data_IF_143333249289
#
_entry.id   IF_143333249289
#
_cell.length_a   1.000
_cell.length_b   1.000
_cell.length_c   1.000
_cell.angle_alpha   90.00
_cell.angle_beta   90.00
_cell.angle_gamma   90.00
#
_symmetry.space_group_name_H-M   'P 1'
#
loop_
_entity.id
_entity.type
_entity.pdbx_description
1 polymer ?
#
# COMPACT_ATOMS: atom_id res chain seq x y z
N UNK A 1 13.62 32.90 30.10
CA UNK A 1 14.15 30.94 30.03
C UNK A 1 13.04 30.92 29.04
N UNK A 2 13.70 30.81 27.71
CA UNK A 2 12.81 30.11 26.39
C UNK A 2 12.95 28.97 26.13
N UNK A 3 11.68 28.21 26.31
CA UNK A 3 11.66 26.59 25.63
C UNK A 3 11.84 26.56 24.52
N UNK A 4 12.74 26.16 23.41
CA UNK A 4 12.81 25.97 22.23
C UNK A 4 11.83 24.64 22.24
N UNK A 5 10.97 24.47 21.80
CA UNK A 5 10.30 23.05 20.81
C UNK A 5 10.91 22.99 19.82
N UNK A 6 11.79 22.47 19.45
CA UNK A 6 12.19 22.31 17.92
C UNK A 6 11.28 20.99 17.43
N UNK A 7 10.54 20.89 16.37
CA UNK A 7 9.63 19.75 16.35
C UNK A 7 11.18 19.01 15.35
N UNK A 8 11.25 17.75 15.55
CA UNK A 8 12.06 16.92 14.95
C UNK A 8 11.68 16.17 13.93
N UNK A 9 11.70 16.63 12.51
CA UNK A 9 11.34 15.83 11.53
C UNK A 9 11.84 14.65 11.52
N UNK A 10 10.96 13.28 12.05
CA UNK A 10 11.25 11.99 11.65
C UNK A 10 11.82 11.35 10.52
N UNK A 11 13.47 11.79 10.30
CA UNK A 11 13.68 11.33 9.01
C UNK A 11 13.95 9.83 9.09
N UNK A 12 13.05 8.93 7.99
CA UNK A 12 13.31 7.84 7.90
C UNK A 12 14.77 6.83 7.54
N UNK A 13 15.35 7.07 8.52
CA UNK A 13 17.02 6.91 8.94
C UNK A 13 16.98 5.12 9.16
N UNK A 14 17.14 4.60 7.65
CA UNK A 14 17.42 3.31 7.59
C UNK A 14 18.49 3.27 8.87
N UNK A 15 18.66 2.66 10.09
CA UNK A 15 19.62 1.99 11.10
C UNK A 15 20.06 0.78 10.64
N UNK A 16 21.14 1.27 9.39
CA UNK A 16 21.88 0.42 8.63
C UNK A 16 22.89 -0.71 10.00
N UNK A 17 21.93 -1.20 10.80
CA UNK A 17 22.96 -2.59 11.66
C UNK A 17 24.46 -2.84 10.78
N UNK A 18 25.03 -2.34 11.78
CA UNK A 18 26.62 -2.43 10.92
C UNK A 18 27.24 -3.82 11.29
N UNK A 19 26.24 -5.13 10.92
CA UNK A 19 26.88 -6.02 12.46
C UNK A 19 27.08 -7.26 10.90
N UNK A 20 26.68 -6.67 10.06
CA UNK A 20 27.40 -7.85 8.63
C UNK A 20 27.25 -7.10 6.83
N UNK A 21 28.27 -6.75 6.69
CA UNK A 21 28.35 -5.98 5.02
C UNK A 21 28.35 -7.35 3.89
N UNK A 22 27.03 -6.62 3.70
CA UNK A 22 26.52 -8.56 2.75
C UNK A 22 25.26 -8.94 3.15
N UNK A 23 24.79 -8.71 4.09
CA UNK A 23 23.41 -9.39 4.47
C UNK A 23 22.16 -8.68 3.75
N UNK A 24 21.38 -9.99 3.04
CA UNK A 24 20.60 -9.25 2.02
C UNK A 24 19.14 -9.26 3.32
N UNK A 25 18.40 -8.23 2.71
CA UNK A 25 17.24 -8.06 4.17
C UNK A 25 16.36 -7.91 2.96
N UNK A 26 15.04 -8.99 3.41
CA UNK A 26 13.65 -9.02 2.82
C UNK A 26 12.41 -8.84 3.58
N UNK A 27 11.69 -7.94 2.95
CA UNK A 27 10.54 -6.68 3.54
C UNK A 27 8.78 -7.60 3.09
N UNK A 28 7.97 -7.74 3.88
CA UNK A 28 6.83 -8.08 3.10
C UNK A 28 6.10 -6.41 2.68
N UNK A 29 5.36 -6.62 1.82
CA UNK A 29 4.86 -5.74 1.10
C UNK A 29 3.24 -5.95 0.39
N UNK A 30 2.74 -4.93 0.64
CA UNK A 30 1.77 -5.09 -0.11
C UNK A 30 1.50 -4.01 -1.65
N UNK A 31 0.67 -4.53 -2.63
CA UNK A 31 0.67 -4.33 -3.54
C UNK A 31 -0.63 -2.85 -3.63
N UNK A 32 -1.51 -2.55 -1.95
CA UNK A 32 -2.69 -1.89 -1.95
C UNK A 32 -1.95 -1.01 -1.62
N UNK A 33 -0.41 -0.40 -1.27
CA UNK A 33 0.59 0.63 0.09
C UNK A 33 1.97 0.01 -0.14
N UNK A 34 2.53 0.95 0.12
CA UNK A 34 4.03 1.10 0.38
C UNK A 34 4.00 1.07 2.10
N UNK A 35 2.80 1.32 2.58
CA UNK A 35 3.22 1.83 4.21
C UNK A 35 2.73 -0.17 4.54
N UNK A 36 3.38 -0.48 5.90
CA UNK A 36 2.96 -1.36 6.45
C UNK A 36 1.79 -1.84 6.86
N UNK A 37 1.43 -0.52 7.38
CA UNK A 37 -0.16 -0.39 7.77
C UNK A 37 -0.87 0.33 6.49
N UNK A 38 -1.83 -0.94 6.02
CA UNK A 38 -2.33 -0.15 4.94
C UNK A 38 -4.17 -0.60 5.01
N UNK A 39 -5.22 0.27 4.75
CA UNK A 39 -6.47 0.45 5.30
C UNK A 39 -7.37 -0.65 3.57
N UNK A 40 -8.14 -1.55 3.96
CA UNK A 40 -8.96 -2.49 2.86
C UNK A 40 -10.23 -2.33 3.67
N UNK A 41 -11.16 -1.73 2.54
CA UNK A 41 -12.90 -1.66 3.02
C UNK A 41 -12.99 -3.00 2.19
N UNK A 42 -13.95 -3.74 2.95
CA UNK A 42 -15.04 -4.71 3.19
C UNK A 42 -16.27 -4.31 2.71
N UNK A 43 -16.96 -4.36 1.59
CA UNK A 43 -18.17 -3.84 1.20
C UNK A 43 -19.10 -4.97 0.99
N UNK A 44 -20.26 -4.73 1.96
CA UNK A 44 -21.16 -5.75 2.13
C UNK A 44 -20.87 -6.99 2.02
N UNK A 45 -21.53 -7.67 0.73
CA UNK A 45 -21.51 -9.64 1.00
C UNK A 45 -20.03 -10.12 -0.01
N UNK A 46 -19.46 -8.56 -0.38
CA UNK A 46 -18.37 -8.97 -1.78
C UNK A 46 -17.09 -9.27 -0.75
N UNK A 47 -15.98 -10.44 -1.16
CA UNK A 47 -15.04 -10.47 0.23
C UNK A 47 -13.92 -9.30 -0.38
N UNK A 48 -13.22 -9.05 0.25
CA UNK A 48 -12.41 -8.07 -0.29
C UNK A 48 -10.29 -9.16 -0.48
N UNK A 49 -9.62 -7.98 -1.40
CA UNK A 49 -8.81 -9.63 -1.79
C UNK A 49 -6.84 -8.38 -1.32
N UNK A 50 -6.10 -8.65 -0.84
CA UNK A 50 -4.97 -8.07 -0.09
C UNK A 50 -4.35 -8.81 -1.20
N UNK A 51 -3.15 -8.02 -1.67
CA UNK A 51 -2.15 -8.52 -2.85
C UNK A 51 -0.61 -8.31 -1.74
N UNK A 52 -0.06 -9.34 -1.14
CA UNK A 52 1.30 -9.31 -0.64
C UNK A 52 2.60 -9.70 -1.58
N UNK A 53 3.54 -9.39 -1.38
CA UNK A 53 4.72 -9.86 -2.11
C UNK A 53 5.76 -9.85 -1.09
N UNK A 54 6.54 -10.51 -1.65
CA UNK A 54 8.20 -10.64 -0.37
C UNK A 54 9.10 -9.86 -0.81
N UNK A 55 10.06 -8.95 -0.94
CA UNK A 55 11.27 -8.13 -1.74
C UNK A 55 12.02 -8.23 -0.82
N UNK A 56 13.40 -8.31 -1.33
CA UNK A 56 14.48 -8.62 -1.17
C UNK A 56 15.45 -7.36 -1.12
N UNK A 57 16.19 -6.79 -0.20
CA UNK A 57 17.05 -5.84 -1.13
C UNK A 57 17.86 -5.69 -2.42
N UNK A 58 18.43 -7.29 -2.52
CA UNK A 58 19.22 -7.27 -3.71
C UNK A 58 18.91 -8.61 -4.20
N UNK A 59 18.60 -8.69 -5.66
CA UNK A 59 18.70 -10.14 -6.23
C UNK A 59 19.30 -11.26 -5.31
N UNK A 60 18.18 -12.60 -5.75
CA UNK A 60 18.66 -13.59 -4.93
C UNK A 60 19.33 -14.99 -5.79
N UNK A 61 20.96 -14.97 -5.50
CA UNK A 61 21.87 -15.75 -5.43
C UNK A 61 20.78 -17.21 -6.25
N UNK A 62 20.34 -17.69 -5.46
CA UNK A 62 19.11 -18.85 -5.43
C UNK A 62 17.94 -18.83 -5.37
N UNK A 63 16.78 -20.23 -5.55
CA UNK A 63 15.50 -19.67 -5.29
C UNK A 63 15.11 -20.11 -3.99
N UNK A 64 14.63 -18.52 -3.60
CA UNK A 64 14.38 -18.39 -1.89
C UNK A 64 12.50 -19.00 -1.73
N UNK A 65 12.34 -19.70 -0.93
CA UNK A 65 11.24 -20.09 -0.42
C UNK A 65 10.52 -19.33 0.78
N UNK A 66 9.68 -18.93 0.40
CA UNK A 66 8.62 -18.02 1.23
C UNK A 66 7.58 -18.06 1.76
N UNK A 67 7.14 -18.47 3.01
CA UNK A 67 5.95 -18.74 3.93
C UNK A 67 5.20 -17.42 4.71
N UNK A 68 4.11 -16.97 4.00
CA UNK A 68 3.39 -16.14 4.65
C UNK A 68 2.30 -17.04 5.73
N UNK A 69 2.24 -16.63 7.35
CA UNK A 69 1.71 -16.75 7.56
C UNK A 69 0.43 -15.68 8.18
N UNK A 70 -0.92 -15.77 8.54
CA UNK A 70 -1.31 -14.94 10.15
C UNK A 70 -0.94 -14.92 11.42
N UNK A 71 -0.18 -13.86 11.66
CA UNK A 71 0.05 -13.79 13.26
C UNK A 71 -0.39 -12.83 14.11
N UNK A 72 -0.90 -13.51 15.19
CA UNK A 72 -1.65 -11.99 15.69
C UNK A 72 -0.59 -11.86 16.82
N UNK A 73 0.52 -12.03 17.30
CA UNK A 73 1.72 -11.53 17.62
C UNK A 73 2.33 -10.25 17.35
N UNK A 74 2.27 -9.95 16.01
CA UNK A 74 2.78 -9.25 15.08
C UNK A 74 1.58 -7.92 15.69
N UNK A 75 0.45 -7.76 15.54
CA UNK A 75 -0.75 -7.21 15.69
C UNK A 75 -0.81 -6.43 17.40
N UNK A 76 -0.57 -7.74 18.54
CA UNK A 76 -0.38 -7.47 19.91
C UNK A 76 0.79 -6.35 19.65
N UNK A 77 2.16 -6.90 19.14
CA UNK A 77 3.02 -5.77 20.00
C UNK A 77 2.93 -4.47 18.98
N UNK A 78 2.67 -4.26 17.92
CA UNK A 78 1.80 -3.03 17.34
C UNK A 78 0.98 -2.30 17.69
N UNK A 79 -0.11 -2.54 18.77
CA UNK A 79 -0.74 -1.81 19.58
C UNK A 79 -0.27 -1.71 20.70
N UNK A 80 0.90 -2.81 21.49
CA UNK A 80 1.52 -2.02 22.62
C UNK A 80 2.69 -0.95 22.08
N UNK A 81 3.03 -1.40 21.15
CA UNK A 81 4.13 -0.33 20.69
C UNK A 81 3.25 1.30 19.91
N UNK A 82 2.31 1.58 19.43
CA UNK A 82 1.47 2.66 19.21
C UNK A 82 0.02 3.22 20.10
N UNK A 83 0.15 2.23 21.18
CA UNK A 83 -1.19 2.53 21.92
C UNK A 83 -2.58 2.40 20.93
N UNK A 84 -2.42 1.36 20.33
CA UNK A 84 -3.93 1.49 19.62
C UNK A 84 -4.40 0.05 20.23
N UNK A 85 -5.72 -0.33 19.91
CA UNK A 85 -6.72 -1.45 20.49
C UNK A 85 -7.39 -2.12 19.48
N UNK A 86 -6.50 -2.71 17.70
CA UNK A 86 -6.90 -3.06 16.76
C UNK A 86 -6.99 -3.97 17.12
N UNK A 87 -7.98 -5.26 16.98
CA UNK A 87 -8.44 -6.23 16.95
C UNK A 87 -8.06 -7.33 15.76
N UNK A 88 -7.77 -8.46 15.84
CA UNK A 88 -7.92 -9.65 14.68
C UNK A 88 -9.01 -9.80 13.93
N UNK A 89 -9.17 -9.99 12.70
CA UNK A 89 -10.61 -9.98 11.76
C UNK A 89 -10.62 -11.66 12.22
N UNK A 90 -11.54 -12.12 11.98
CA UNK A 90 -12.22 -13.85 12.47
C UNK A 90 -11.14 -14.27 11.33
N UNK A 91 -10.38 -15.66 11.72
CA UNK A 91 -9.69 -15.90 11.10
C UNK A 91 -10.04 -17.13 10.48
N UNK A 92 -11.49 -17.21 10.44
CA UNK A 92 -11.78 -18.17 9.38
C UNK A 92 -12.69 -17.99 8.30
N UNK A 93 -12.49 -15.93 8.01
CA UNK A 93 -12.69 -15.32 7.33
C UNK A 93 -11.41 -14.90 6.47
N UNK A 94 -10.63 -15.56 6.67
CA UNK A 94 -9.29 -15.27 5.96
C UNK A 94 -8.56 -16.72 4.99
N UNK A 95 -8.43 -16.33 4.29
CA UNK A 95 -8.10 -17.54 2.90
C UNK A 95 -6.69 -16.72 2.24
N UNK A 96 -5.94 -17.43 2.76
CA UNK A 96 -4.11 -17.33 1.53
C UNK A 96 -4.49 -18.34 0.48
N UNK A 97 -3.95 -17.46 -0.47
CA UNK A 97 -3.58 -18.71 -1.36
C UNK A 97 -2.03 -19.59 -1.44
N UNK A 98 -2.11 -20.40 -2.18
CA UNK A 98 -1.16 -21.27 -1.98
C UNK A 98 -1.11 -21.82 -0.30
N UNK A 99 -1.62 -21.37 0.31
CA UNK A 99 -0.80 -22.23 2.13
C UNK A 99 -0.09 -20.86 2.66
N UNK A 100 -0.10 -19.84 1.84
CA UNK A 100 1.19 -18.51 1.92
C UNK A 100 2.01 -18.39 1.07
N UNK A 101 2.51 -20.08 0.54
CA UNK A 101 3.47 -20.11 0.31
C UNK A 101 4.09 -19.67 -1.43
N UNK A 102 4.98 -18.77 -1.34
CA UNK A 102 5.61 -18.22 -2.81
C UNK A 102 7.08 -18.19 -2.88
N UNK A 103 7.45 -18.20 -4.02
CA UNK A 103 8.88 -18.19 -4.40
C UNK A 103 9.23 -16.93 -4.89
N UNK A 104 11.07 -16.53 -4.99
CA UNK A 104 11.78 -15.48 -5.45
C UNK A 104 12.85 -16.31 -6.25
N UNK A 105 12.70 -16.14 -7.43
CA UNK A 105 13.50 -16.93 -8.13
C UNK A 105 14.73 -16.29 -8.14
N UNK A 106 15.66 -17.32 -8.65
CA UNK A 106 16.84 -16.59 -8.71
C UNK A 106 17.01 -15.59 -9.96
N UNK A 107 18.20 -14.62 -9.35
CA UNK A 107 18.37 -13.01 -9.78
C UNK A 107 17.38 -12.32 -9.90
N UNK A 108 16.21 -12.58 -8.99
CA UNK A 108 14.83 -11.87 -8.90
C UNK A 108 15.00 -10.98 -7.45
N UNK A 109 14.89 -9.85 -7.17
CA UNK A 109 14.40 -9.48 -5.69
C UNK A 109 13.12 -9.92 -5.03
N UNK A 110 12.17 -10.34 -5.81
CA UNK A 110 10.73 -10.09 -5.80
C UNK A 110 10.31 -11.20 -5.94
N UNK A 111 9.50 -11.74 -5.16
CA UNK A 111 8.11 -13.09 -5.13
C UNK A 111 7.22 -12.85 -6.52
N UNK A 112 6.76 -13.14 -6.44
CA UNK A 112 5.20 -13.20 -7.22
C UNK A 112 4.47 -13.14 -6.50
N UNK A 113 3.12 -12.25 -6.33
CA UNK A 113 1.98 -11.48 -6.33
C UNK A 113 1.00 -13.07 -4.61
N UNK A 114 1.08 -12.95 -3.37
CA UNK A 114 0.16 -14.01 -3.42
C UNK A 114 -0.97 -13.08 -2.52
N UNK A 115 -2.11 -13.77 -3.24
CA UNK A 115 -3.63 -12.96 -2.18
C UNK A 115 -3.77 -13.79 -0.88
N UNK A 116 -4.42 -12.64 -0.87
CA UNK A 116 -5.13 -12.71 0.71
C UNK A 116 -6.53 -12.37 0.94
N UNK A 117 -7.68 -13.64 0.56
CA UNK A 117 -8.98 -13.11 0.75
C UNK A 117 -9.52 -12.96 1.73
N UNK A 118 -10.05 -11.87 2.49
CA UNK A 118 -11.29 -11.92 3.13
C UNK A 118 -12.33 -11.53 3.00
N UNK A 119 -13.20 -12.29 3.55
CA UNK A 119 -14.24 -13.15 3.40
C UNK A 119 -15.37 -11.79 4.10
N UNK A 120 -16.57 -11.64 3.79
CA UNK A 120 -17.65 -10.92 4.26
C UNK A 120 -18.25 -11.43 5.96
N UNK A 121 -17.84 -10.37 6.57
CA UNK A 121 -18.34 -10.49 7.94
C UNK A 121 -17.43 -9.37 9.03
N UNK A 122 -17.43 -9.71 10.90
CA UNK A 122 -17.20 -8.23 11.59
C UNK A 122 -18.61 -7.27 11.50
N UNK A 123 -18.09 -6.18 12.42
CA UNK A 123 -19.12 -5.43 12.37
C UNK A 123 -19.09 -4.27 11.47
N UNK A 124 -20.28 -3.80 10.95
CA UNK A 124 -20.17 -2.35 10.04
C UNK A 124 -19.46 -1.53 10.92
N UNK A 125 -18.44 -0.60 10.00
CA UNK A 125 -17.91 0.32 10.92
C UNK A 125 -17.15 0.63 11.74
N UNK A 126 -16.70 -0.98 12.82
CA UNK A 126 -15.52 -1.66 13.23
C UNK A 126 -14.43 -1.17 12.02
N UNK A 127 -13.20 -1.70 12.70
CA UNK A 127 -11.83 -1.32 12.79
C UNK A 127 -10.98 -3.07 13.09
N UNK A 128 -10.65 -3.68 12.45
CA UNK A 128 -10.12 -4.97 12.52
C UNK A 128 -8.50 -4.93 11.87
N UNK A 129 -7.87 -5.68 12.26
CA UNK A 129 -6.36 -5.68 11.87
C UNK A 129 -6.32 -7.43 11.05
N UNK A 130 -5.80 -7.17 9.85
CA UNK A 130 -5.14 -8.88 9.71
C UNK A 130 -3.52 -8.40 9.74
N UNK A 131 -3.19 -9.18 10.58
CA UNK A 131 -1.01 -9.31 10.62
C UNK A 131 -0.80 -10.38 9.98
N UNK A 132 0.11 -10.18 9.10
CA UNK A 132 0.76 -11.23 8.17
C UNK A 132 2.19 -11.24 8.50
N UNK A 133 2.76 -12.06 8.62
CA UNK A 133 4.48 -12.45 8.88
C UNK A 133 5.20 -13.20 7.63
N UNK A 134 5.93 -13.19 7.25
CA UNK A 134 6.56 -13.87 6.44
C UNK A 134 8.21 -14.74 6.92
N UNK A 135 8.02 -15.74 6.80
CA UNK A 135 9.41 -16.71 7.13
C UNK A 135 9.83 -16.88 4.98
N UNK A 136 11.31 -16.70 5.41
CA UNK A 136 11.69 -17.29 4.33
C UNK A 136 12.93 -18.58 4.60
N UNK A 137 12.60 -19.70 4.03
CA UNK A 137 13.70 -20.79 4.06
C UNK A 137 14.86 -21.01 2.99
N UNK A 138 15.92 -21.68 3.37
CA UNK A 138 16.84 -21.84 2.87
C UNK A 138 17.41 -20.73 2.36
N UNK A 139 19.24 -20.87 2.71
CA UNK A 139 19.89 -19.98 2.25
C UNK A 139 19.89 -18.57 2.35
N UNK A 140 18.85 -18.51 3.82
CA UNK A 140 18.83 -17.01 3.80
C UNK A 140 18.73 -17.02 5.33
N UNK A 141 20.07 -17.59 5.91
CA UNK A 141 20.41 -16.93 7.67
C UNK A 141 20.92 -15.62 7.26
N UNK A 142 20.84 -14.36 6.84
CA UNK A 142 21.26 -13.19 6.57
C UNK A 142 19.54 -12.86 6.26
N UNK A 143 18.50 -12.73 5.85
CA UNK A 143 17.31 -12.32 5.89
C UNK A 143 16.93 -11.91 7.53
N UNK A 144 17.51 -11.01 7.59
CA UNK A 144 16.53 -10.18 8.94
C UNK A 144 15.65 -9.12 8.39
N UNK A 145 14.53 -9.06 9.64
CA UNK A 145 13.53 -7.64 9.76
C UNK A 145 12.51 -7.14 8.61
N UNK A 146 11.30 -6.87 9.25
CA UNK A 146 10.34 -6.14 8.52
C UNK A 146 9.64 -7.54 7.66
N UNK A 147 9.36 -8.71 8.22
CA UNK A 147 8.80 -9.43 7.57
C UNK A 147 6.93 -9.26 8.38
N UNK A 148 7.00 -8.41 8.31
CA UNK A 148 5.14 -8.28 9.01
C UNK A 148 4.48 -7.27 8.14
N UNK A 149 3.22 -7.49 7.76
CA UNK A 149 2.17 -6.18 7.38
C UNK A 149 1.07 -6.49 7.70
N UNK A 150 -0.06 -4.86 8.06
CA UNK A 150 -0.38 -5.06 8.45
C UNK A 150 -2.27 -4.71 7.68
N UNK A 151 -2.85 -5.49 7.36
CA UNK A 151 -4.55 -4.46 6.79
C UNK A 151 -5.18 -4.24 7.90
N UNK A 152 -5.99 -2.50 7.79
CA UNK A 152 -7.03 -2.52 8.12
C UNK A 152 -8.15 -2.66 7.60
N UNK A 153 -9.25 -3.84 7.96
CA UNK A 153 -9.81 -4.04 7.74
C UNK A 153 -11.32 -3.45 8.27
N UNK A 154 -12.12 -2.53 7.56
CA UNK A 154 -13.30 -1.74 7.71
C UNK A 154 -14.66 -2.32 7.23
N UNK A 155 -15.20 -3.13 7.59
CA UNK A 155 -16.52 -3.21 7.13
C UNK A 155 -17.81 -2.95 7.42
N UNK A 156 -17.89 -2.26 5.90
CA UNK A 156 -19.06 -1.31 5.38
C UNK A 156 -20.24 -2.01 4.64
N UNK A 157 -21.31 -0.61 4.31
CA UNK A 157 -22.04 -1.04 3.74
C UNK A 157 -21.95 -0.61 2.39
N UNK A 158 -22.78 -1.94 1.33
CA UNK A 158 -22.45 -2.44 -0.19
C UNK A 158 -22.65 -0.66 -0.53
N UNK A 159 -21.71 -0.50 -1.26
CA UNK A 159 -22.16 0.59 -2.38
C UNK A 159 -23.17 0.71 -3.24
N UNK A 160 -24.06 1.58 -3.20
CA UNK A 160 -24.75 1.53 -4.42
C UNK A 160 -24.10 1.78 -6.09
N UNK A 161 -24.67 1.68 -7.37
CA UNK A 161 -24.10 2.02 -8.09
C UNK A 161 -24.10 3.90 -7.98
N UNK A 162 -23.16 3.78 -8.81
CA UNK A 162 -22.37 5.54 -9.25
C UNK A 162 -23.93 5.81 -9.79
N UNK A 163 -24.35 7.15 -9.21
CA UNK A 163 -25.55 8.10 -9.78
C UNK A 163 -24.43 8.69 -10.78
N UNK A 164 -25.16 8.31 -12.66
CA UNK A 164 -24.22 8.87 -13.18
C UNK A 164 -24.66 10.24 -13.75
N UNK A 165 -26.16 10.57 -13.24
CA UNK A 165 -26.52 11.87 -13.63
C UNK A 165 -26.42 13.01 -12.87
N UNK A 166 -25.06 12.73 -11.64
CA UNK A 166 -24.98 13.67 -10.90
C UNK A 166 -23.97 15.09 -12.15
N UNK A 167 -24.59 16.54 -11.87
CA UNK A 167 -24.03 17.19 -12.51
C UNK A 167 -22.76 17.90 -11.93
N UNK A 168 -22.77 17.82 -11.17
CA UNK A 168 -21.31 18.49 -10.34
C UNK A 168 -20.48 17.00 -10.13
N UNK A 169 -19.43 17.06 -10.49
CA UNK A 169 -18.33 16.26 -10.48
C UNK A 169 -17.25 16.71 -9.38
N UNK A 170 -17.31 15.67 -8.27
CA UNK A 170 -16.11 15.91 -6.98
C UNK A 170 -14.84 14.82 -7.85
N UNK A 171 -13.58 16.04 -7.14
CA UNK A 171 -12.51 15.51 -7.53
C UNK A 171 -11.69 15.25 -6.30
N UNK A 172 -10.89 14.27 -5.79
CA UNK A 172 -9.48 14.83 -5.25
C UNK A 172 -8.32 14.02 -5.59
N UNK A 173 -7.71 14.60 -5.17
CA UNK A 173 -6.14 14.84 -4.83
C UNK A 173 -5.17 13.49 -4.52
N UNK A 174 -5.13 12.32 -4.43
CA UNK A 174 -4.32 11.44 -3.66
C UNK A 174 -2.95 11.61 -3.52
N UNK A 175 -2.35 12.46 -2.28
CA UNK A 175 -0.91 12.48 -2.02
C UNK A 175 -0.27 10.88 -1.46
N UNK A 176 -0.06 10.11 -2.49
CA UNK A 176 0.66 8.54 -2.84
C UNK A 176 1.89 8.70 -1.69
N UNK A 177 2.94 9.57 -1.37
CA UNK A 177 3.54 9.66 -0.43
C UNK A 177 3.27 9.34 1.07
N UNK A 178 1.89 9.82 1.18
CA UNK A 178 0.90 9.50 2.62
C UNK A 178 -0.08 8.99 2.66
N UNK A 179 -0.69 8.87 1.74
CA UNK A 179 -2.39 8.01 1.30
C UNK A 179 -2.22 6.97 0.48
N UNK A 180 -2.95 5.95 0.87
CA UNK A 180 -3.46 4.82 -0.08
C UNK A 180 -4.69 5.50 -1.41
N UNK A 181 -4.50 5.25 -2.43
CA UNK A 181 -5.74 5.37 -3.44
C UNK A 181 -6.68 4.68 -3.05
N UNK A 182 -7.12 3.93 -2.23
CA UNK A 182 -8.25 3.26 -2.19
C UNK A 182 -8.99 4.29 -1.39
N UNK A 183 -8.11 4.82 -0.54
CA UNK A 183 -8.27 5.93 0.69
C UNK A 183 -10.09 7.04 -0.31
N UNK A 184 -9.73 7.13 -1.63
CA UNK A 184 -10.87 7.58 -2.16
C UNK A 184 -12.39 7.41 -2.47
N UNK A 185 -12.25 5.97 -2.45
CA UNK A 185 -13.01 5.18 -2.78
C UNK A 185 -14.02 4.76 -1.32
N UNK A 186 -13.37 5.35 0.11
CA UNK A 186 -14.10 5.16 0.96
C UNK A 186 -15.09 6.23 1.48
N UNK A 187 -14.90 7.12 0.57
CA UNK A 187 -15.81 8.63 0.90
C UNK A 187 -17.07 8.02 0.38
N UNK A 188 -18.57 8.34 0.68
CA UNK A 188 -19.80 7.99 0.28
C UNK A 188 -20.61 9.14 0.58
N UNK A 189 -21.50 9.40 -0.08
CA UNK A 189 -22.67 10.07 -0.25
C UNK A 189 -23.72 9.81 1.67
N UNK A 190 -23.85 10.66 2.21
CA UNK A 190 -25.09 9.94 3.23
C UNK A 190 -26.47 10.05 2.53
N UNK A 191 -26.55 10.78 1.60
CA UNK A 191 -28.03 10.53 1.00
C UNK A 191 -28.44 8.89 0.68
N UNK A 192 -27.50 8.40 -0.11
CA UNK A 192 -27.05 7.53 -1.32
C UNK A 192 -26.55 6.50 -1.23
N UNK A 193 -25.41 7.10 -0.30
CA UNK A 193 -24.06 5.87 0.11
C UNK A 193 -23.29 5.82 -1.13
N UNK A 194 -23.79 6.47 -2.37
CA UNK A 194 -22.63 6.48 -3.72
C UNK A 194 -21.67 7.05 -3.45
N UNK A 195 -20.36 7.01 -4.20
CA UNK A 195 -19.20 7.02 -4.09
C UNK A 195 -19.11 8.98 -4.07
N UNK A 196 -18.48 9.58 -2.62
CA UNK A 196 -18.58 10.61 -2.65
C UNK A 196 -17.41 11.51 -4.03
N UNK A 197 -16.40 10.59 -4.42
CA UNK A 197 -15.65 11.44 -5.61
C UNK A 197 -16.18 10.81 -6.40
N UNK A 198 -15.78 11.28 -7.91
CA UNK A 198 -15.96 10.83 -9.28
C UNK A 198 -14.73 10.64 -10.04
N UNK A 199 -14.06 11.42 -9.19
CA UNK A 199 -12.56 11.40 -10.09
C UNK A 199 -11.52 10.96 -8.79
N UNK A 200 -10.55 10.46 -8.75
CA UNK A 200 -9.65 10.24 -7.90
C UNK A 200 -7.92 10.88 -9.24
N UNK A 201 -7.23 11.66 -8.21
CA UNK A 201 -5.89 11.93 -9.50
C UNK A 201 -4.79 11.19 -8.39
N UNK A 202 -3.75 10.34 -9.43
CA UNK A 202 -2.71 10.14 -8.60
C UNK A 202 -1.56 10.89 -8.34
N UNK A 203 -1.34 11.72 -7.45
CA UNK A 203 -0.31 13.15 -7.36
C UNK A 203 1.08 12.61 -6.45
N UNK A 204 1.83 12.41 -7.01
CA UNK A 204 2.24 13.04 -8.78
C UNK A 204 3.26 12.36 -9.45
N UNK A 205 3.38 12.70 -10.65
CA UNK A 205 4.27 11.96 -11.45
C UNK A 205 4.59 13.96 -11.82
N UNK A 206 6.28 13.67 -12.00
CA UNK A 206 6.47 15.12 -12.85
C UNK A 206 6.95 14.76 -14.42
N UNK A 207 7.12 15.90 -15.06
CA UNK A 207 7.72 15.62 -16.72
C UNK A 207 8.97 16.46 -16.70
N UNK A 208 10.45 15.72 -16.82
CA UNK A 208 11.57 16.75 -16.58
C UNK A 208 12.13 16.06 -17.73
N UNK A 209 13.15 16.80 -18.23
CA UNK A 209 14.51 16.60 -19.05
C UNK A 209 15.73 16.08 -18.61
N UNK A 210 15.90 15.00 -19.52
CA UNK A 210 16.91 14.44 -19.55
C UNK A 210 18.59 15.72 -19.59
N UNK A 211 19.28 15.04 -19.84
CA UNK A 211 20.49 15.39 -20.19
C UNK A 211 20.87 16.66 -21.56
N UNK A 212 19.72 15.34 -23.02
CA UNK A 212 19.74 15.57 -23.73
C UNK A 212 18.72 16.09 -24.26
N UNK A 213 17.89 17.01 -23.35
CA UNK A 213 16.71 17.99 -23.74
C UNK A 213 15.67 17.12 -24.05
N UNK A 214 15.63 15.68 -23.62
CA UNK A 214 14.38 15.13 -23.96
C UNK A 214 13.29 14.99 -22.72
N UNK A 215 12.16 15.30 -22.92
CA UNK A 215 10.92 15.07 -21.73
C UNK A 215 11.19 13.50 -21.53
N UNK A 216 10.76 13.44 -20.69
CA UNK A 216 10.30 11.58 -19.30
C UNK A 216 10.31 12.21 -18.40
N UNK A 217 8.79 11.21 -18.01
CA UNK A 217 8.33 11.05 -16.78
C UNK A 217 8.99 10.59 -15.72
N UNK A 218 9.16 11.28 -14.97
CA UNK A 218 9.92 11.08 -13.66
C UNK A 218 8.95 11.00 -12.04
N UNK A 219 8.77 9.85 -11.81
CA UNK A 219 8.12 9.05 -10.85
C UNK A 219 8.94 8.70 -9.41
N UNK A 220 8.41 9.52 -8.53
CA UNK A 220 9.11 8.87 -6.80
C UNK A 220 8.90 7.43 -6.74
N UNK A 221 9.09 7.11 -5.95
CA UNK A 221 9.05 5.50 -5.33
C UNK A 221 7.52 4.96 -5.02
N UNK A 222 6.75 5.83 -4.52
CA UNK A 222 5.62 5.70 -3.76
C UNK A 222 4.49 5.68 -5.54
N UNK A 223 4.65 7.06 -5.92
CA UNK A 223 3.78 6.82 -7.37
C UNK A 223 4.22 5.75 -8.27
N UNK A 224 5.60 5.36 -8.55
CA UNK A 224 5.80 4.25 -9.62
C UNK A 224 5.25 3.03 -8.34
N UNK A 225 5.21 2.83 -7.75
CA UNK A 225 4.48 1.74 -6.37
C UNK A 225 3.03 1.69 -7.22
N UNK A 226 2.09 2.63 -7.16
CA UNK A 226 1.23 2.65 -7.49
C UNK A 226 0.95 2.31 -9.28
N UNK A 227 1.81 2.80 -9.83
CA UNK A 227 1.63 2.31 -11.45
C UNK A 227 2.05 0.97 -11.67
N UNK A 228 2.93 0.35 -10.77
CA UNK A 228 2.90 -0.62 -11.23
C UNK A 228 2.40 -1.64 -11.13
N UNK A 229 1.49 -1.00 -9.82
CA UNK A 229 0.44 -2.18 -9.17
C UNK A 229 -0.89 -1.84 -9.86
N UNK A 230 -1.21 -1.65 -10.32
CA UNK A 230 -2.57 -0.71 -11.13
C UNK A 230 -3.58 -2.21 -10.65
N UNK A 231 -3.50 -3.50 -11.02
CA UNK A 231 -4.74 -4.21 -10.47
C UNK A 231 -5.33 -3.78 -9.01
N UNK A 232 -4.38 -3.56 -8.44
CA UNK A 232 -4.50 -3.36 -6.82
C UNK A 232 -4.72 -2.17 -6.24
N UNK A 233 -4.39 -0.98 -6.92
CA UNK A 233 -4.63 0.57 -6.34
C UNK A 233 -5.19 0.95 -7.27
N UNK A 234 -6.07 0.89 -8.52
CA UNK A 234 -6.71 1.56 -9.49
C UNK A 234 -7.71 0.98 -9.75
N UNK A 235 -7.94 -0.46 -10.19
CA UNK A 235 -8.99 -0.89 -10.54
C UNK A 235 -9.94 -1.40 -9.29
N UNK A 236 -9.82 -0.85 -7.97
CA UNK A 236 -10.18 -1.25 -7.11
C UNK A 236 -11.78 -0.11 -7.22
N UNK A 237 -10.72 1.34 -7.71
CA UNK A 237 -11.42 2.47 -7.48
C UNK A 237 -12.59 2.73 -9.10
N UNK A 238 -11.69 2.04 -10.00
CA UNK A 238 -12.71 2.04 -11.37
C UNK A 238 -13.40 1.06 -11.27
N UNK A 239 -13.75 0.14 -10.49
CA UNK A 239 -15.36 -1.11 -10.12
C UNK A 239 -16.13 -0.04 -9.42
N UNK A 240 -15.58 0.86 -8.48
CA UNK A 240 -16.56 1.25 -7.90
C UNK A 240 -17.15 2.61 -8.86
N UNK A 241 -16.37 3.04 -9.76
CA UNK A 241 -17.16 3.99 -11.17
C UNK A 241 -16.22 5.48 -10.62
N UNK A 242 -15.32 5.59 -9.79
CA UNK A 242 -14.63 6.18 -10.07
C UNK A 242 -13.34 6.32 -10.51
N UNK A 243 -13.43 7.55 -12.03
CA UNK A 243 -12.41 7.68 -12.98
C UNK A 243 -10.90 7.86 -12.05
N UNK A 244 -9.63 7.44 -12.91
CA UNK A 244 -8.84 7.40 -11.94
C UNK A 244 -7.84 8.26 -13.26
N UNK A 245 -7.05 9.82 -12.90
CA UNK A 245 -6.26 9.95 -13.50
C UNK A 245 -4.41 10.01 -13.14
N UNK A 246 -3.95 9.97 -13.74
CA UNK A 246 -2.27 10.38 -13.07
C UNK A 246 -2.67 12.02 -13.19
N UNK A 247 -1.27 12.71 -12.21
CA UNK A 247 -1.69 13.89 -12.53
C UNK A 247 -0.06 14.14 -12.58
N UNK A 248 0.14 14.87 -13.23
CA UNK A 248 1.90 15.45 -13.73
C UNK A 248 1.85 16.95 -13.95
N UNK A 249 3.26 17.45 -13.02
CA UNK A 249 3.70 18.77 -12.51
C UNK A 249 4.79 18.94 -14.01
N UNK A 250 4.95 19.80 -15.06
CA UNK A 250 6.13 20.11 -15.83
C UNK A 250 6.64 21.63 -14.81
N UNK A 251 8.03 21.01 -14.07
CA UNK A 251 8.71 21.75 -13.76
C UNK A 251 9.80 22.39 -14.74
N UNK A 252 9.23 22.93 -16.30
CA UNK A 252 10.08 23.80 -16.98
C UNK A 252 10.31 24.89 -16.25
N UNK A 253 11.14 25.04 -15.99
CA UNK A 253 12.18 26.54 -15.72
C UNK A 253 11.34 27.56 -16.81
N UNK A 254 10.74 28.26 -16.67
CA UNK A 254 10.29 29.26 -17.56
C UNK A 254 12.13 30.16 -17.63
N UNK A 255 12.02 30.07 -18.82
CA UNK A 255 13.63 30.74 -19.49
C UNK A 255 13.29 32.20 -18.97
N UNK A 256 13.29 32.98 -17.71
CA UNK A 256 13.48 34.51 -17.84
C UNK A 256 14.35 35.04 -18.82
N UNK A 257 13.68 35.30 -20.38
CA UNK A 257 13.85 36.10 -21.11
C UNK A 257 14.77 37.32 -20.57
N UNK A 258 16.20 37.35 -19.84
CA UNK A 258 16.65 38.32 -19.94
C UNK A 258 16.96 39.62 -21.33
N UNK A 259 15.76 40.71 -21.02
CA UNK A 259 16.00 41.87 -22.14
C UNK A 259 17.35 42.54 -21.55
#
# INVERSE_FOLDING_TARGET
MLLNSGCSEAGNGRKQTTENPGAIFGEVKSAAGAKMLTPIALRGDKKATGHLFFELSEPAEQEVAVTFKLDSRILDAYNQLNGTGYTMYPADKLLLENNGNVVVEAGKSKSATLALDILPGGTEGATYAVAVSAVATAGTEKHTDNKAFIYLVKPLAAMPEVNAGRKVKNLCYVEVNRESMLNAGEYTMKSDKSPFFDISSVFAANIRLSADDVPYVSCNEQTRFVLDNIEQTVRPLQAKGIRVHPVSYTHLRAHETRS
#
